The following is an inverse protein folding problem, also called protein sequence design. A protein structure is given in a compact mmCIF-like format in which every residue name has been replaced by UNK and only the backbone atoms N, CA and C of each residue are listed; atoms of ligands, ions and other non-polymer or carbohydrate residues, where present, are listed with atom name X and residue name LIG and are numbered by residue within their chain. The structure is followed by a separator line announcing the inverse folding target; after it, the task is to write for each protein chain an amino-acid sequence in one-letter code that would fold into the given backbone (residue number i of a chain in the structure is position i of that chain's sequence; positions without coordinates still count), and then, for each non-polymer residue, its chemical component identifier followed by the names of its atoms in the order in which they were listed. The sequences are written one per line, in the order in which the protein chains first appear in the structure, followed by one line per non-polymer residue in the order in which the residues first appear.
data_IF_306765431700
#
_entry.id   IF_306765431700
#
_cell.length_a   1.000
_cell.length_b   1.000
_cell.length_c   1.000
_cell.angle_alpha   90.00
_cell.angle_beta   90.00
_cell.angle_gamma   90.00
#
_symmetry.space_group_name_H-M   'P 1'
#
loop_
_entity.id
_entity.type
_entity.pdbx_description
1 polymer ?
#
# COMPACT_ATOMS: atom_id res chain seq x y z
N UNK A 1 -43.91 -52.87 5.60
CA UNK A 1 -42.18 -52.63 4.62
C UNK A 1 -42.07 -50.95 4.58
N UNK A 2 -41.55 -50.34 5.46
CA UNK A 2 -40.81 -48.61 5.03
C UNK A 2 -41.28 -47.70 4.61
N UNK A 3 -41.90 -46.98 4.93
CA UNK A 3 -42.29 -45.81 4.60
C UNK A 3 -40.65 -44.76 4.80
N UNK A 4 -39.90 -44.12 3.80
CA UNK A 4 -38.75 -43.43 4.46
C UNK A 4 -39.00 -42.56 3.72
N UNK A 5 -38.32 -41.80 5.06
CA UNK A 5 -38.57 -40.39 5.67
C UNK A 5 -38.01 -39.64 4.21
N UNK A 6 -38.37 -38.80 3.07
CA UNK A 6 -37.59 -37.37 3.06
C UNK A 6 -37.85 -36.29 3.49
N UNK A 7 -37.29 -35.84 4.58
CA UNK A 7 -36.85 -34.80 5.46
C UNK A 7 -36.06 -33.76 4.92
N UNK A 8 -37.20 -33.26 3.75
CA UNK A 8 -36.13 -31.81 2.69
C UNK A 8 -35.91 -30.92 3.66
N UNK A 9 -34.44 -30.87 4.13
CA UNK A 9 -33.81 -29.95 4.81
C UNK A 9 -33.89 -28.21 4.12
N UNK A 10 -35.19 -27.83 4.64
CA UNK A 10 -35.47 -26.54 4.18
C UNK A 10 -35.25 -25.44 5.01
N UNK A 11 -33.69 -25.66 6.54
CA UNK A 11 -33.31 -24.92 6.95
C UNK A 11 -32.29 -24.03 6.91
N UNK A 12 -31.55 -24.02 5.58
CA UNK A 12 -30.59 -23.31 5.18
C UNK A 12 -30.55 -21.95 5.03
N UNK A 13 -31.31 -21.27 4.28
CA UNK A 13 -31.03 -19.78 3.81
C UNK A 13 -31.33 -18.73 5.27
N UNK A 14 -32.12 -18.55 5.82
CA UNK A 14 -32.41 -17.86 6.84
C UNK A 14 -31.06 -18.07 7.68
N UNK A 15 -31.14 -19.16 8.55
CA UNK A 15 -29.67 -19.27 9.61
C UNK A 15 -28.59 -18.22 8.53
N UNK A 16 -28.14 -18.48 7.65
CA UNK A 16 -26.91 -18.37 6.26
C UNK A 16 -27.18 -16.50 6.50
N UNK A 17 -28.32 -16.37 6.31
CA UNK A 17 -28.83 -14.71 6.32
C UNK A 17 -28.23 -13.57 7.47
N UNK A 18 -28.78 -14.70 8.78
CA UNK A 18 -28.46 -14.18 10.13
C UNK A 18 -26.93 -14.05 10.36
N UNK A 19 -26.49 -15.47 10.10
CA UNK A 19 -24.89 -15.17 10.41
C UNK A 19 -24.17 -13.82 9.35
N UNK A 20 -24.82 -13.95 8.09
CA UNK A 20 -23.82 -13.00 7.25
C UNK A 20 -24.17 -11.44 7.81
N UNK A 21 -25.49 -10.94 8.37
CA UNK A 21 -25.75 -10.00 9.19
C UNK A 21 -25.01 -9.43 10.09
N UNK A 22 -24.85 -10.73 10.94
CA UNK A 22 -24.05 -10.62 12.72
C UNK A 22 -22.49 -10.14 12.21
N UNK A 23 -22.04 -11.08 11.35
CA UNK A 23 -20.80 -10.75 11.05
C UNK A 23 -20.15 -9.49 10.36
N UNK A 24 -21.10 -8.56 9.66
CA UNK A 24 -21.02 -7.48 8.91
C UNK A 24 -21.55 -6.56 10.09
N UNK A 25 -22.34 -6.60 11.19
CA UNK A 25 -21.92 -6.03 12.60
C UNK A 25 -21.53 -5.75 13.12
N UNK A 26 -20.44 -7.00 13.29
CA UNK A 26 -19.03 -6.90 14.13
C UNK A 26 -17.34 -6.40 13.32
N UNK A 27 -18.19 -6.34 11.53
CA UNK A 27 -17.18 -5.69 10.98
C UNK A 27 -17.32 -4.33 11.07
N UNK A 28 -17.95 -3.83 11.33
CA UNK A 28 -18.65 -2.28 11.12
C UNK A 28 -17.94 -1.79 12.90
N UNK A 29 -18.54 -3.01 13.96
CA UNK A 29 -17.88 -2.06 14.86
C UNK A 29 -16.57 -2.23 15.38
N UNK A 30 -15.63 -3.24 14.64
CA UNK A 30 -14.67 -3.42 14.83
C UNK A 30 -13.65 -2.05 13.75
N UNK A 31 -14.15 -1.64 12.90
CA UNK A 31 -13.54 -0.65 12.59
C UNK A 31 -14.01 1.04 12.88
N UNK A 32 -14.95 0.84 13.89
CA UNK A 32 -15.54 2.08 14.70
C UNK A 32 -14.49 2.21 15.26
N UNK A 33 -13.53 1.09 16.26
CA UNK A 33 -12.98 1.07 17.19
C UNK A 33 -11.68 1.13 16.70
N UNK A 34 -11.15 1.27 15.50
CA UNK A 34 -10.00 1.22 15.07
C UNK A 34 -9.87 2.75 14.73
N UNK A 35 -11.20 3.37 14.52
CA UNK A 35 -11.39 4.75 14.28
C UNK A 35 -11.27 5.69 15.31
N UNK A 36 -11.58 4.68 16.70
CA UNK A 36 -11.39 5.36 18.11
C UNK A 36 -10.12 5.70 18.86
N UNK A 37 -8.95 4.59 18.76
CA UNK A 37 -8.16 4.09 18.96
C UNK A 37 -7.08 5.59 18.93
N UNK A 38 -6.56 5.54 20.44
CA UNK A 38 -6.10 6.81 20.97
C UNK A 38 -4.44 6.71 20.41
N UNK A 39 -4.08 5.56 20.60
CA UNK A 39 -2.35 5.55 20.26
C UNK A 39 -2.11 3.89 19.07
N UNK A 40 -1.01 3.97 19.00
CA UNK A 40 -0.25 2.75 18.01
C UNK A 40 -0.53 1.50 18.60
N UNK A 41 -0.15 1.55 19.77
CA UNK A 41 -0.15 0.44 21.19
C UNK A 41 -1.80 0.10 21.56
N UNK A 42 -2.55 0.83 21.80
CA UNK A 42 -3.73 0.49 21.16
C UNK A 42 -4.73 -0.36 20.69
N UNK A 43 -4.09 0.20 19.01
CA UNK A 43 -4.79 -0.76 18.08
C UNK A 43 -4.16 -1.85 18.00
N UNK A 44 -2.59 -2.00 18.15
CA UNK A 44 -1.69 -3.18 17.85
C UNK A 44 -2.50 -4.31 18.42
N UNK A 45 -3.02 -4.49 20.36
CA UNK A 45 -3.37 -4.84 21.11
C UNK A 45 -5.33 -5.08 20.45
N UNK A 46 -5.66 -4.31 19.89
CA UNK A 46 -6.91 -4.36 19.38
C UNK A 46 -7.09 -5.37 18.59
N UNK A 47 -5.91 -5.28 17.32
CA UNK A 47 -5.77 -6.37 16.55
C UNK A 47 -5.73 -7.96 17.20
N UNK A 48 -4.57 -8.27 17.89
CA UNK A 48 -3.98 -9.09 18.38
C UNK A 48 -5.03 -9.81 19.32
N UNK A 49 -6.10 -9.02 19.60
CA UNK A 49 -7.58 -10.09 20.59
C UNK A 49 -8.52 -10.27 19.26
N UNK A 50 -8.26 -9.76 18.25
CA UNK A 50 -9.34 -9.94 17.27
C UNK A 50 -9.08 -11.11 16.33
N UNK A 51 -10.30 -11.95 16.20
CA UNK A 51 -10.55 -12.84 14.90
C UNK A 51 -10.27 -12.45 13.33
N UNK A 52 -9.07 -13.44 12.52
CA UNK A 52 -8.70 -13.20 11.31
C UNK A 52 -10.21 -13.34 10.41
N UNK A 53 -10.92 -13.51 10.75
CA UNK A 53 -12.38 -14.25 9.69
C UNK A 53 -13.38 -12.22 9.53
N UNK A 54 -12.76 -11.43 10.70
CA UNK A 54 -12.92 -10.16 10.33
C UNK A 54 -12.06 -9.04 9.48
N UNK A 55 -11.07 -9.72 9.17
CA UNK A 55 -10.44 -9.16 8.34
C UNK A 55 -11.24 -9.06 6.69
N UNK A 56 -11.07 -7.68 6.57
CA UNK A 56 -11.63 -7.17 5.49
C UNK A 56 -10.60 -6.08 4.35
N UNK A 57 -10.08 -6.14 3.72
CA UNK A 57 -9.42 -5.08 2.91
C UNK A 57 -9.68 -3.35 3.46
N UNK A 58 -11.13 -3.55 3.61
CA UNK A 58 -11.67 -2.02 4.28
C UNK A 58 -11.16 -1.91 5.76
N UNK A 59 -10.87 -3.19 6.54
CA UNK A 59 -10.51 -2.81 8.27
C UNK A 59 -9.23 -2.59 8.18
N UNK A 60 -8.61 -3.83 7.02
CA UNK A 60 -6.71 -3.72 7.49
C UNK A 60 -6.52 -2.59 6.85
N UNK A 61 -7.29 -1.68 5.78
CA UNK A 61 -6.83 -0.34 4.79
C UNK A 61 -7.00 0.50 6.51
N UNK A 62 -8.27 0.40 6.93
CA UNK A 62 -8.48 1.79 8.37
C UNK A 62 -7.65 1.31 9.26
N UNK A 63 -6.54 -0.02 9.76
CA UNK A 63 -5.92 -0.36 10.83
C UNK A 63 -4.29 0.27 10.26
N UNK A 64 -4.03 0.25 8.92
CA UNK A 64 -2.71 0.46 8.39
C UNK A 64 -2.73 2.07 8.82
N UNK A 65 -3.75 2.71 7.89
CA UNK A 65 -3.66 3.98 7.81
C UNK A 65 -4.03 5.08 9.29
N UNK A 66 -5.04 4.00 10.51
CA UNK A 66 -4.65 4.46 11.73
C UNK A 66 -3.25 4.21 12.41
N UNK A 67 -2.54 3.64 12.16
CA UNK A 67 -1.40 2.91 12.93
C UNK A 67 -0.31 4.08 11.78
N UNK A 68 -0.33 4.22 9.90
CA UNK A 68 0.33 5.24 9.72
C UNK A 68 0.47 6.49 10.70
N UNK A 69 -0.27 7.09 10.95
CA UNK A 69 -0.86 8.57 11.27
C UNK A 69 -0.36 8.43 12.96
N UNK A 70 -0.68 7.47 13.85
CA UNK A 70 -0.23 7.79 15.20
C UNK A 70 1.70 7.87 14.93
N UNK A 71 2.33 6.72 14.32
CA UNK A 71 3.73 6.66 13.66
C UNK A 71 4.41 7.59 13.53
N UNK A 72 3.46 8.36 12.33
CA UNK A 72 4.15 9.85 11.30
C UNK A 72 4.30 10.84 12.27
N UNK A 73 3.07 11.36 13.77
CA UNK A 73 3.27 12.27 14.34
C UNK A 73 5.06 11.95 15.42
N UNK A 74 5.35 10.97 15.72
CA UNK A 74 6.69 10.61 16.59
C UNK A 74 7.61 10.68 16.28
N UNK A 75 7.76 11.26 14.99
CA UNK A 75 8.84 11.02 14.02
C UNK A 75 10.03 9.99 14.18
N UNK A 76 11.27 9.54 13.28
CA UNK A 76 11.71 8.51 12.89
C UNK A 76 12.17 8.03 13.49
N UNK A 77 12.81 8.34 14.41
CA UNK A 77 13.45 7.34 15.85
C UNK A 77 12.77 6.76 16.69
N UNK A 78 11.38 7.29 17.12
CA UNK A 78 10.29 6.82 18.16
C UNK A 78 9.75 5.57 17.26
N UNK A 79 9.01 5.96 15.75
CA UNK A 79 8.98 5.04 15.01
C UNK A 79 9.46 3.74 14.39
N UNK A 80 10.71 3.83 14.55
CA UNK A 80 11.77 2.61 14.11
C UNK A 80 11.86 1.84 15.78
N UNK A 81 12.13 3.06 16.63
CA UNK A 81 11.78 2.05 17.99
C UNK A 81 10.80 1.26 18.40
N UNK A 82 9.50 1.99 17.69
CA UNK A 82 8.11 1.07 17.84
C UNK A 82 8.42 0.03 17.06
N UNK A 83 8.57 -0.32 15.85
CA UNK A 83 8.08 -0.82 15.02
C UNK A 83 9.28 -2.25 15.51
N UNK A 84 10.19 -1.99 16.01
CA UNK A 84 11.44 -3.20 16.26
C UNK A 84 10.42 -3.86 17.68
N UNK A 85 10.32 -2.68 18.81
CA UNK A 85 9.50 -3.74 19.98
C UNK A 85 7.84 -4.35 19.66
N UNK A 86 7.45 -4.21 18.63
CA UNK A 86 6.76 -5.18 17.70
C UNK A 86 6.60 -5.53 16.75
N UNK A 87 7.70 -6.02 16.24
CA UNK A 87 8.01 -7.14 15.55
C UNK A 87 7.27 -7.59 15.21
N UNK A 88 6.98 -8.91 16.24
CA UNK A 88 6.26 -9.93 16.10
C UNK A 88 4.81 -10.10 15.75
N UNK A 89 3.76 -9.15 16.20
CA UNK A 89 2.77 -8.71 15.82
C UNK A 89 2.53 -8.44 14.78
N UNK A 90 3.65 -7.13 13.87
CA UNK A 90 3.35 -6.42 12.55
C UNK A 90 3.52 -7.44 11.90
N UNK A 91 4.88 -8.66 11.98
CA UNK A 91 4.85 -9.59 11.31
C UNK A 91 3.75 -10.29 10.49
N UNK A 92 2.58 -10.92 11.64
CA UNK A 92 1.32 -11.59 11.65
C UNK A 92 0.72 -10.85 10.92
N UNK A 93 0.62 -9.35 11.00
CA UNK A 93 -0.08 -8.38 10.85
C UNK A 93 0.19 -8.40 8.97
N UNK A 94 1.47 -7.97 8.71
CA UNK A 94 2.12 -8.11 7.63
C UNK A 94 1.54 -9.56 6.56
N UNK A 95 1.74 -10.95 7.22
CA UNK A 95 1.03 -12.26 6.73
C UNK A 95 -0.44 -11.84 6.53
N UNK A 96 -1.00 -11.80 7.62
CA UNK A 96 -2.31 -11.67 7.47
C UNK A 96 -2.71 -11.21 6.43
N UNK A 97 -2.56 -9.45 6.15
CA UNK A 97 -2.81 -8.58 5.12
C UNK A 97 -2.65 -9.08 3.96
N UNK A 98 -1.55 -9.77 3.80
CA UNK A 98 -0.73 -10.22 2.66
C UNK A 98 -2.11 -11.26 2.07
N UNK A 99 -2.18 -12.38 2.70
CA UNK A 99 -3.34 -13.36 2.95
C UNK A 99 -4.38 -12.79 2.46
N UNK A 100 -4.74 -11.95 3.17
CA UNK A 100 -6.09 -11.04 2.87
C UNK A 100 -6.20 -10.76 0.87
N UNK A 101 -5.15 -10.22 0.92
CA UNK A 101 -5.19 -9.45 -0.37
C UNK A 101 -4.67 -10.62 -1.70
N UNK A 102 -3.96 -11.10 -1.44
CA UNK A 102 -4.24 -12.87 -2.52
C UNK A 102 -5.37 -13.19 -2.68
N UNK A 103 -6.12 -13.18 -1.32
CA UNK A 103 -7.30 -14.58 -1.39
C UNK A 103 -8.81 -14.23 -1.61
N UNK A 104 -9.40 -12.89 -1.35
CA UNK A 104 -10.35 -12.33 -0.44
C UNK A 104 -10.00 -11.30 -2.20
N UNK A 105 -11.68 -10.70 -2.73
CA UNK A 105 -11.68 -10.47 -3.35
C UNK A 105 -12.14 -8.45 -2.28
N UNK A 106 -10.61 -7.79 -3.12
CA UNK A 106 -10.80 -6.56 -2.77
C UNK A 106 -11.06 -5.37 -3.85
N UNK A 107 -11.30 -3.94 -3.21
CA UNK A 107 -11.46 -3.09 -3.57
C UNK A 107 -10.10 -2.21 -4.32
N UNK A 108 -9.69 -1.58 -5.33
CA UNK A 108 -8.89 -0.66 -5.57
C UNK A 108 -8.28 0.22 -4.42
N UNK A 109 -9.48 0.91 -3.68
CA UNK A 109 -9.18 1.91 -2.77
C UNK A 109 -9.01 1.13 -1.32
N UNK A 110 -9.32 -0.12 -0.84
CA UNK A 110 -9.08 -0.86 0.17
C UNK A 110 -7.16 -1.34 0.27
N UNK A 111 -6.60 -1.79 -1.13
CA UNK A 111 -5.54 -2.47 -1.59
C UNK A 111 -4.56 -0.74 -1.19
N UNK A 112 -4.73 0.32 -1.83
CA UNK A 112 -4.13 1.55 -1.62
C UNK A 112 -4.11 1.81 -0.11
N UNK A 113 -4.96 1.89 0.09
CA UNK A 113 -5.15 2.87 1.60
C UNK A 113 -4.18 1.38 2.57
N UNK A 114 -4.17 0.45 2.47
CA UNK A 114 -3.03 -0.97 2.97
C UNK A 114 -2.11 -0.31 3.17
N UNK A 115 -1.48 -0.24 1.53
CA UNK A 115 0.30 0.01 1.27
C UNK A 115 0.43 1.16 2.04
N UNK A 116 -0.57 2.75 1.69
CA UNK A 116 -0.19 3.68 2.12
C UNK A 116 -0.38 3.97 3.56
N UNK A 117 -0.95 3.34 4.46
CA UNK A 117 -0.78 3.16 5.54
C UNK A 117 0.51 2.79 6.26
N UNK A 118 0.52 1.32 5.34
CA UNK A 118 2.35 0.65 5.69
C UNK A 118 3.05 1.46 5.26
N UNK A 119 3.17 2.13 4.30
CA UNK A 119 4.47 3.60 4.17
C UNK A 119 4.58 4.35 5.04
N UNK A 120 3.43 5.13 5.55
CA UNK A 120 3.45 6.06 6.87
C UNK A 120 3.51 5.42 7.96
N UNK A 121 3.34 4.64 8.19
CA UNK A 121 3.86 3.80 9.57
C UNK A 121 5.14 3.24 9.57
N UNK A 122 6.16 3.64 8.50
CA UNK A 122 7.62 3.01 7.89
C UNK A 122 7.51 1.98 7.66
N UNK A 123 6.31 0.98 8.29
CA UNK A 123 6.59 -0.17 7.51
C UNK A 123 7.69 -0.72 6.97
N UNK A 124 6.93 -0.31 5.65
CA UNK A 124 7.88 -0.49 4.30
C UNK A 124 9.01 -0.03 3.87
N UNK A 125 9.93 0.45 5.04
CA UNK A 125 11.01 0.78 5.20
C UNK A 125 11.90 0.88 6.79
N UNK A 126 12.93 -0.48 6.58
CA UNK A 126 12.75 -1.02 8.15
C UNK A 126 13.39 -2.77 8.04
N UNK A 127 13.24 -2.82 9.30
CA UNK A 127 13.09 -4.65 9.32
C UNK A 127 11.69 -5.60 8.65
N UNK A 128 11.67 -6.76 8.78
CA UNK A 128 10.72 -7.38 7.92
C UNK A 128 10.87 -7.21 6.04
N UNK A 129 11.92 -7.31 5.71
CA UNK A 129 12.15 -7.21 3.83
C UNK A 129 11.35 -8.14 3.45
N UNK A 130 11.42 -9.45 3.70
CA UNK A 130 10.51 -10.52 2.92
C UNK A 130 8.92 -10.10 2.83
N UNK A 131 8.31 -10.12 4.40
CA UNK A 131 7.16 -10.01 4.23
C UNK A 131 6.38 -8.93 3.52
N UNK A 132 7.09 -7.70 3.52
CA UNK A 132 6.81 -5.91 2.92
C UNK A 132 7.18 -6.59 1.61
N UNK A 133 8.16 -7.09 1.00
CA UNK A 133 8.03 -7.58 -0.36
C UNK A 133 6.97 -8.04 -0.97
N UNK A 134 7.01 -9.35 -0.40
CA UNK A 134 5.68 -10.08 -0.75
C UNK A 134 4.54 -9.20 -0.58
N UNK A 135 4.17 -8.04 0.56
CA UNK A 135 2.65 -7.52 0.56
C UNK A 135 3.07 -6.57 -0.52
N UNK A 136 3.75 -5.69 -1.07
CA UNK A 136 3.91 -4.96 -2.02
C UNK A 136 3.89 -6.00 -3.67
N UNK A 137 4.31 -6.72 -3.91
CA UNK A 137 4.21 -7.89 -4.98
C UNK A 137 2.85 -8.27 -5.18
N UNK A 138 2.17 -8.65 -4.09
CA UNK A 138 0.71 -9.03 -3.95
C UNK A 138 -0.08 -7.66 -4.09
N UNK A 139 -0.01 -6.84 -3.31
CA UNK A 139 -0.77 -5.51 -3.68
C UNK A 139 -0.97 -5.06 -5.59
N UNK A 140 0.80 -5.02 -5.61
CA UNK A 140 0.24 -4.40 -7.02
C UNK A 140 0.40 -5.49 -8.09
N UNK A 141 0.55 -6.65 -7.87
CA UNK A 141 -0.33 -7.61 -9.29
C UNK A 141 -1.80 -7.91 -8.98
N UNK A 142 -2.81 -8.04 -7.64
CA UNK A 142 -4.20 -7.50 -7.65
C UNK A 142 -4.44 -6.59 -8.19
N UNK A 143 -3.91 -4.93 -7.36
CA UNK A 143 -4.37 -3.60 -8.20
C UNK A 143 -4.65 -2.98 -9.38
N UNK A 144 -3.31 -3.46 -10.13
CA UNK A 144 -2.75 -3.76 -11.81
C UNK A 144 -4.25 -3.77 -12.74
N UNK A 145 -4.92 -4.41 -12.52
CA UNK A 145 -5.61 -5.22 -13.21
C UNK A 145 -7.22 -3.90 -12.77
N UNK A 146 -7.50 -3.91 -11.92
CA UNK A 146 -8.42 -2.80 -10.98
C UNK A 146 -8.75 -1.43 -11.30
N UNK A 147 -7.18 -1.03 -12.01
CA UNK A 147 -6.92 0.57 -11.47
C UNK A 147 -8.16 1.40 -12.56
N UNK A 148 -8.40 0.81 -13.69
CA UNK A 148 -9.00 1.10 -15.15
C UNK A 148 -10.66 0.98 -14.65
N UNK A 149 -10.89 -0.02 -14.34
CA UNK A 149 -12.22 -0.20 -14.00
C UNK A 149 -12.72 0.73 -12.55
N UNK A 150 -12.09 0.81 -11.63
CA UNK A 150 -12.28 1.11 -10.45
C UNK A 150 -11.50 2.79 -10.39
N UNK A 151 -11.39 3.02 -11.47
CA UNK A 151 -10.42 4.58 -11.43
C UNK A 151 -11.09 5.77 -10.40
N UNK A 152 -9.88 6.01 -9.70
CA UNK A 152 -10.05 6.97 -9.11
C UNK A 152 -9.03 8.04 -8.94
N UNK A 153 -8.95 9.55 -9.17
CA UNK A 153 -7.84 10.37 -8.69
C UNK A 153 -6.94 10.01 -8.00
N UNK A 154 -7.49 10.40 -7.02
CA UNK A 154 -6.34 10.13 -5.33
C UNK A 154 -5.90 8.83 -5.63
N UNK A 155 -6.99 7.94 -5.78
CA UNK A 155 -6.40 6.86 -5.86
C UNK A 155 -5.06 6.08 -6.32
N UNK A 156 -4.88 6.67 -7.46
CA UNK A 156 -4.22 5.91 -8.61
C UNK A 156 -2.95 7.13 -7.92
N UNK A 157 -3.09 8.36 -7.59
CA UNK A 157 -2.38 9.29 -7.19
C UNK A 157 -1.22 8.87 -6.15
N UNK A 158 -1.73 8.00 -4.75
CA UNK A 158 -1.57 7.51 -3.72
C UNK A 158 -1.18 6.37 -3.67
N UNK A 159 -1.45 5.25 -5.49
CA UNK A 159 -0.76 4.04 -5.04
C UNK A 159 0.79 3.96 -5.71
N UNK A 160 0.83 5.10 -6.51
CA UNK A 160 2.35 5.44 -7.20
C UNK A 160 3.01 6.30 -6.29
N UNK A 161 3.05 6.80 -5.46
CA UNK A 161 2.99 7.17 -4.18
C UNK A 161 3.81 6.43 -3.17
N UNK A 162 2.85 6.02 -2.78
CA UNK A 162 3.22 4.98 -1.89
C UNK A 162 4.38 3.59 -2.58
N UNK A 163 3.86 2.78 -3.32
CA UNK A 163 5.01 2.64 -4.59
C UNK A 163 6.50 3.02 -4.55
N UNK A 164 6.30 4.09 -5.28
CA UNK A 164 7.81 4.86 -4.78
C UNK A 164 8.52 5.06 -4.02
N UNK A 165 7.34 5.59 -2.69
CA UNK A 165 7.98 6.23 -1.36
C UNK A 165 8.48 4.40 -1.13
N UNK A 166 8.09 3.43 -0.99
CA UNK A 166 8.46 2.15 -0.52
C UNK A 166 9.50 1.86 -1.23
N UNK A 167 9.80 2.41 -2.24
CA UNK A 167 11.13 1.74 -3.16
C UNK A 167 10.52 0.70 -3.58
N UNK A 168 9.90 0.15 -4.11
CA UNK A 168 9.42 -1.01 -4.68
C UNK A 168 9.25 -1.21 -6.36
N UNK A 169 9.85 -2.13 -6.47
CA UNK A 169 9.69 -1.91 -8.77
C UNK A 169 8.06 -2.44 -8.56
N UNK A 170 7.07 -1.67 -9.16
CA UNK A 170 6.05 -2.18 -9.66
C UNK A 170 5.48 -1.87 -11.43
N UNK A 171 6.75 -2.26 -12.14
CA UNK A 171 6.39 -1.27 -13.53
C UNK A 171 5.27 -2.09 -13.93
N UNK A 172 4.04 -3.25 -13.98
CA UNK A 172 2.96 -3.22 -14.18
C UNK A 172 2.11 -2.72 -13.72
N UNK A 173 2.13 -1.82 -12.62
CA UNK A 173 1.08 -0.97 -12.01
C UNK A 173 1.10 0.40 -12.56
N UNK A 174 2.57 0.69 -12.71
CA UNK A 174 2.73 2.34 -12.80
C UNK A 174 2.19 2.57 -14.77
N UNK A 175 2.87 1.65 -15.54
CA UNK A 175 1.61 0.76 -16.50
C UNK A 175 0.46 1.33 -16.85
N UNK A 176 -0.24 0.52 -15.81
CA UNK A 176 -1.83 0.32 -15.87
C UNK A 176 -2.60 1.65 -15.61
N UNK A 177 -1.55 2.16 -14.47
CA UNK A 177 -2.16 3.46 -13.65
C UNK A 177 -1.28 5.04 -15.15
N UNK A 178 -0.65 4.67 -15.61
CA UNK A 178 -0.44 5.51 -17.19
C UNK A 178 -1.60 5.69 -18.18
N UNK A 179 -1.88 4.60 -18.68
CA UNK A 179 -3.08 3.87 -19.39
C UNK A 179 -4.49 4.04 -18.55
N UNK A 180 -4.49 4.42 -17.79
CA UNK A 180 -5.60 4.86 -17.33
C UNK A 180 -5.86 5.98 -17.04
N UNK A 181 -5.07 6.49 -16.50
CA UNK A 181 -4.94 8.67 -16.50
C UNK A 181 -5.11 9.11 -17.93
N UNK A 182 -4.36 8.36 -18.90
CA UNK A 182 -4.58 8.88 -20.03
C UNK A 182 -5.75 8.31 -21.03
N UNK A 183 -6.59 7.20 -20.75
CA UNK A 183 -7.34 6.67 -21.27
C UNK A 183 -8.71 7.96 -21.94
N UNK A 184 -8.66 8.85 -21.35
CA UNK A 184 -9.68 10.17 -21.79
C UNK A 184 -9.42 11.19 -20.97
N UNK A 185 -9.61 12.31 -21.44
CA UNK A 185 -9.13 13.45 -21.31
C UNK A 185 -9.52 14.02 -19.96
N UNK A 186 -10.73 13.67 -20.01
CA UNK A 186 -11.44 13.93 -18.69
C UNK A 186 -10.74 13.63 -16.98
N UNK A 187 -10.00 12.58 -17.45
CA UNK A 187 -9.20 11.59 -16.08
C UNK A 187 -8.28 11.92 -16.15
N UNK A 188 -7.42 12.61 -16.64
CA UNK A 188 -6.35 13.56 -16.99
C UNK A 188 -6.99 14.62 -15.81
N UNK A 189 -7.83 15.61 -16.39
CA UNK A 189 -8.59 16.96 -16.10
C UNK A 189 -9.09 16.57 -14.71
N UNK A 190 -9.51 15.50 -13.99
CA UNK A 190 -9.88 15.49 -12.77
C UNK A 190 -8.80 15.52 -11.71
N UNK A 191 -7.64 14.92 -12.20
CA UNK A 191 -6.54 15.25 -10.98
C UNK A 191 -6.39 16.65 -10.02
N UNK A 192 -6.41 16.62 -9.16
CA UNK A 192 -5.89 18.21 -8.33
C UNK A 192 -4.47 18.08 -8.60
N UNK A 193 -3.83 19.46 -7.94
CA UNK A 193 -2.83 19.72 -8.39
C UNK A 193 -1.61 18.69 -7.39
N UNK A 194 -2.30 18.30 -5.99
CA UNK A 194 -1.51 17.69 -5.51
C UNK A 194 -1.20 16.43 -5.86
N UNK A 195 -2.05 15.58 -6.80
CA UNK A 195 -2.20 13.90 -7.35
C UNK A 195 -1.76 14.46 -8.43
N UNK A 196 -1.58 15.21 -8.95
CA UNK A 196 -0.61 15.57 -10.34
C UNK A 196 0.97 15.63 -9.75
N UNK A 197 0.94 15.99 -8.63
CA UNK A 197 2.29 16.37 -8.35
C UNK A 197 3.15 14.84 -7.38
N UNK A 198 2.51 14.16 -6.98
CA UNK A 198 2.65 13.31 -6.43
C UNK A 198 2.34 12.15 -7.66
N UNK A 199 1.98 11.99 -8.41
CA UNK A 199 2.49 11.28 -9.67
C UNK A 199 3.72 11.85 -10.66
N UNK A 200 3.92 12.54 -11.19
CA UNK A 200 5.17 13.04 -11.36
C UNK A 200 6.40 12.63 -10.93
N UNK A 201 6.25 13.01 -8.86
CA UNK A 201 7.31 12.58 -7.93
C UNK A 201 7.49 11.20 -8.46
N UNK A 202 6.26 10.45 -8.40
CA UNK A 202 6.52 9.18 -8.51
C UNK A 202 6.86 8.07 -9.23
N UNK A 203 6.66 8.96 -10.76
CA UNK A 203 6.85 7.96 -12.05
C UNK A 203 8.47 8.61 -11.77
N UNK A 204 8.97 10.04 -11.81
CA UNK A 204 10.14 10.24 -11.53
C UNK A 204 11.18 9.39 -10.83
N UNK A 205 11.15 9.07 -9.82
CA UNK A 205 11.50 8.44 -8.22
C UNK A 205 11.93 6.79 -8.78
N UNK A 206 10.47 6.47 -9.73
CA UNK A 206 10.81 4.72 -10.29
C UNK A 206 11.58 4.59 -11.35
N UNK A 207 11.39 5.14 -12.06
CA UNK A 207 12.43 5.52 -13.37
C UNK A 207 13.94 5.11 -12.70
N UNK A 208 13.98 6.12 -11.82
CA UNK A 208 15.58 6.12 -10.87
C UNK A 208 15.99 4.96 -10.60
N UNK A 209 15.22 4.43 -10.15
CA UNK A 209 15.51 3.19 -9.05
C UNK A 209 15.40 1.71 -10.45
N UNK A 210 14.95 1.99 -11.66
CA UNK A 210 14.86 0.80 -12.98
C UNK A 210 16.35 1.21 -13.59
N UNK A 211 16.99 2.73 -13.72
CA UNK A 211 18.16 2.77 -14.32
C UNK A 211 19.29 2.50 -13.59
N UNK A 212 19.48 2.52 -12.16
CA UNK A 212 20.47 2.39 -11.78
C UNK A 212 20.27 1.49 -10.42
N UNK A 213 21.04 -0.19 -10.49
CA UNK A 213 21.01 -0.90 -9.68
C UNK A 213 22.30 -1.06 -8.64
N UNK A 214 22.92 0.28 -9.12
CA UNK A 214 24.10 0.48 -8.22
C UNK A 214 24.34 2.02 -7.76
N UNK A 215 24.58 2.16 -6.60
CA UNK A 215 25.01 3.10 -5.84
C UNK A 215 25.85 4.00 -6.65
N UNK A 216 25.90 4.57 -7.52
CA UNK A 216 26.35 5.68 -8.26
C UNK A 216 26.04 7.15 -8.02
N UNK A 217 26.89 7.61 -6.60
CA UNK A 217 26.60 8.65 -5.93
C UNK A 217 27.40 9.81 -7.45
N UNK A 218 26.43 10.32 -8.28
CA UNK A 218 27.51 11.41 -9.04
C UNK A 218 26.30 12.23 -10.21
N UNK A 219 24.88 12.77 -9.41
CA UNK A 219 24.15 13.57 -10.03
C UNK A 219 23.38 15.29 -9.22
N UNK A 220 24.35 15.38 -8.20
CA UNK A 220 24.74 16.71 -7.31
C UNK A 220 25.42 18.17 -7.89
N UNK A 221 26.05 17.98 -9.18
CA UNK A 221 27.21 18.59 -9.31
C UNK A 221 27.29 18.89 -11.32
N UNK A 222 26.30 19.51 -11.45
CA UNK A 222 26.30 20.31 -12.65
C UNK A 222 27.41 21.41 -12.48
N UNK A 223 28.84 21.02 -12.65
CA UNK A 223 29.82 21.88 -12.61
C UNK A 223 29.55 22.58 -13.94
N UNK A 224 30.02 24.25 -14.05
CA UNK A 224 29.77 24.67 -14.71
C UNK A 224 31.13 24.99 -16.06
N UNK A 225 30.79 25.35 -17.29
CA UNK A 225 32.26 24.77 -17.94
C UNK A 225 33.63 25.86 -17.64
N UNK A 226 34.35 25.18 -17.38
CA UNK A 226 35.48 25.39 -16.76
C UNK A 226 36.44 26.30 -18.13
N UNK A 227 36.25 27.58 -18.51
CA UNK A 227 37.34 28.22 -18.95
C UNK A 227 38.29 27.56 -19.88
N UNK A 228 38.48 27.56 -21.46
CA UNK A 228 39.35 27.35 -22.31
C UNK A 228 40.97 27.54 -21.84
N UNK A 229 41.70 26.88 -21.52
CA UNK A 229 42.79 27.02 -21.08
C UNK A 229 43.32 26.70 -22.51
N UNK A 230 44.24 27.21 -23.07
CA UNK A 230 45.26 26.86 -24.45
C UNK A 230 46.89 26.70 -23.98
N UNK A 231 46.94 25.41 -24.30
CA UNK A 231 48.60 24.96 -24.05
C UNK A 231 49.02 24.92 -25.45
N UNK A 232 49.53 25.91 -26.45
CA UNK A 232 50.29 25.65 -27.15
C UNK A 232 51.37 25.25 -27.15
N UNK A 233 52.72 24.08 -28.02
CA UNK A 233 53.78 23.54 -27.26
C UNK A 233 54.89 24.46 -28.04
N UNK A 234 56.08 24.28 -27.16
CA UNK A 234 57.23 24.70 -27.27
C UNK A 234 57.84 23.94 -28.18
N UNK A 235 57.87 24.70 -29.83
CA UNK A 235 59.13 24.19 -30.90
C UNK A 235 60.38 24.62 -30.09
N UNK A 236 61.24 23.54 -30.51
CA UNK A 236 62.63 23.31 -30.84
C UNK A 236 63.29 23.79 -31.93
N UNK A 237 64.09 24.97 -32.11
CA UNK A 237 65.24 24.88 -33.25
C UNK A 237 65.52 26.84 -32.88
#
# INVERSE_FOLDING_TARGET
SAGSHQRTERRLPLVRSYQTSVRGAEVRAFSAEISQSSSAEELLNLYARRSSSMNTDVTLGNLWNKLGRHLERGGEGTQRRFLRERQAVLQQLLQETTHHCAHAKCDARGLVNIVHGAVKSGMLRGELARERQLLCDTVSGVLAPLVDSQYHPQMVANACWSFAKAQHNAPTLFTAVSAAVCREPTRLASLRPQDIANLCWSFARSYSVACFPTPCATWFFVSPPSAMCHETPRRAS
#
